data_IF_992389269478
#
_entry.id   IF_992389269478
#
_cell.length_a   1.000
_cell.length_b   1.000
_cell.length_c   1.000
_cell.angle_alpha   90.00
_cell.angle_beta   90.00
_cell.angle_gamma   90.00
#
_symmetry.space_group_name_H-M   'P 1'
#
loop_
_entity.id
_entity.type
_entity.pdbx_description
1 polymer ?
#
# COMPACT_ATOMS: atom_id res chain seq x y z
N UNK A 1 -16.54 -20.51 -16.53
CA UNK A 1 -16.23 -19.46 -16.83
C UNK A 1 -17.19 -18.85 -16.47
N UNK A 2 -17.03 -17.86 -15.24
CA UNK A 2 -18.05 -17.52 -14.82
C UNK A 2 -18.72 -15.99 -15.63
N UNK A 3 -19.63 -15.88 -15.35
CA UNK A 3 -19.91 -14.47 -16.47
C UNK A 3 -19.82 -13.43 -15.90
N UNK A 4 -18.81 -12.87 -17.15
CA UNK A 4 -18.20 -11.69 -16.84
C UNK A 4 -19.12 -10.48 -16.53
N UNK A 5 -18.66 -9.35 -16.03
CA UNK A 5 -19.67 -8.15 -15.38
C UNK A 5 -20.77 -8.84 -14.27
N UNK A 6 -20.46 -10.12 -13.77
CA UNK A 6 -21.30 -10.52 -12.61
C UNK A 6 -21.48 -10.15 -11.36
N UNK A 7 -22.03 -10.07 -10.20
CA UNK A 7 -22.35 -9.76 -8.94
C UNK A 7 -21.08 -10.67 -8.35
N UNK A 8 -20.61 -11.93 -8.60
CA UNK A 8 -19.07 -12.12 -8.32
C UNK A 8 -18.01 -11.11 -8.69
N UNK A 9 -18.44 -10.64 -9.85
CA UNK A 9 -17.19 -10.08 -10.30
C UNK A 9 -17.26 -8.31 -9.48
N UNK A 10 -18.10 -7.68 -9.40
CA UNK A 10 -18.09 -6.61 -8.24
C UNK A 10 -18.03 -6.81 -6.89
N UNK A 11 -17.83 -7.81 -6.32
CA UNK A 11 -17.96 -8.66 -5.01
C UNK A 11 -15.84 -8.26 -5.40
N UNK A 12 -15.48 -9.49 -6.18
CA UNK A 12 -14.18 -9.02 -6.36
C UNK A 12 -13.47 -7.66 -6.25
N UNK A 13 -14.48 -6.85 -7.31
CA UNK A 13 -13.48 -5.52 -7.84
C UNK A 13 -13.82 -5.00 -6.27
N UNK A 14 -14.95 -4.81 -5.38
CA UNK A 14 -14.65 -3.86 -4.12
C UNK A 14 -13.64 -4.33 -3.38
N UNK A 15 -13.54 -5.88 -3.05
CA UNK A 15 -12.23 -6.70 -2.14
C UNK A 15 -10.89 -5.71 -2.58
N UNK A 16 -10.58 -5.80 -4.20
CA UNK A 16 -9.47 -4.89 -4.80
C UNK A 16 -9.43 -3.74 -4.11
N UNK A 17 -10.64 -2.95 -4.11
CA UNK A 17 -10.72 -1.26 -4.04
C UNK A 17 -10.07 -1.51 -2.40
N UNK A 18 -10.60 -2.32 -1.53
CA UNK A 18 -10.46 -2.18 -0.06
C UNK A 18 -8.74 -2.35 -0.03
N UNK A 19 -8.52 -3.72 -0.60
CA UNK A 19 -6.88 -3.72 -0.77
C UNK A 19 -6.03 -2.95 -1.36
N UNK A 20 -6.70 -2.22 -2.21
CA UNK A 20 -5.89 -1.35 -2.45
C UNK A 20 -5.83 0.57 -1.96
N UNK A 21 -7.09 0.56 -1.11
CA UNK A 21 -6.72 1.66 -0.21
C UNK A 21 -6.26 1.61 0.64
N UNK A 22 -6.28 0.15 1.36
CA UNK A 22 -5.00 -0.07 2.43
C UNK A 22 -4.04 -0.03 2.48
N UNK A 23 -3.45 -0.55 1.10
CA UNK A 23 -2.25 -0.25 0.35
C UNK A 23 -1.77 1.29 0.56
N UNK A 24 -2.77 2.02 -0.17
CA UNK A 24 -2.45 3.70 -0.35
C UNK A 24 -2.10 4.58 1.01
N UNK A 25 -3.57 3.78 1.82
CA UNK A 25 -3.18 4.39 4.23
C UNK A 25 -1.56 4.07 3.99
N UNK A 26 -1.34 2.97 3.67
CA UNK A 26 0.18 2.77 4.07
C UNK A 26 1.65 3.13 3.74
N UNK A 27 1.17 3.61 2.32
CA UNK A 27 2.30 4.19 1.82
C UNK A 27 2.22 5.36 2.14
N UNK A 28 1.49 6.26 2.51
CA UNK A 28 0.91 7.78 2.40
C UNK A 28 1.23 7.92 4.09
N UNK A 29 0.99 7.27 5.09
CA UNK A 29 1.44 6.99 6.52
C UNK A 29 2.45 7.95 7.18
N UNK A 30 3.36 7.56 6.51
CA UNK A 30 4.41 8.74 6.92
C UNK A 30 4.98 9.92 6.84
N UNK A 31 3.70 10.08 5.73
CA UNK A 31 3.60 11.84 5.36
C UNK A 31 2.76 12.34 6.29
N UNK A 32 1.88 11.58 6.47
CA UNK A 32 0.66 12.08 7.42
C UNK A 32 1.34 12.16 9.50
N UNK A 33 2.30 11.32 9.66
CA UNK A 33 3.25 11.34 10.65
C UNK A 33 4.18 11.84 10.84
N UNK A 34 4.50 12.32 9.71
CA UNK A 34 5.73 13.28 9.30
C UNK A 34 6.67 14.12 10.90
N UNK A 35 5.72 14.62 11.29
CA UNK A 35 6.13 15.70 12.56
C UNK A 35 6.59 14.79 13.66
N UNK A 36 5.34 13.35 14.09
CA UNK A 36 5.44 12.72 15.31
C UNK A 36 7.09 11.90 15.04
N UNK A 37 7.00 11.51 13.49
CA UNK A 37 8.20 11.07 13.18
C UNK A 37 10.16 11.58 13.29
N UNK A 38 9.85 12.91 13.42
CA UNK A 38 10.96 13.75 13.27
C UNK A 38 10.79 13.75 14.89
N UNK A 39 10.27 13.88 15.52
CA UNK A 39 10.58 13.71 17.41
C UNK A 39 10.85 12.36 17.67
N UNK A 40 10.53 11.64 17.04
CA UNK A 40 10.46 9.79 17.81
C UNK A 40 11.87 9.71 17.27
N UNK A 41 12.27 9.97 15.79
CA UNK A 41 13.79 9.51 15.57
C UNK A 41 14.50 10.57 15.88
N UNK A 42 14.57 11.86 16.68
CA UNK A 42 15.13 13.06 16.52
C UNK A 42 15.87 13.14 15.38
N UNK A 43 15.44 13.43 14.34
CA UNK A 43 16.12 14.19 12.90
C UNK A 43 15.39 14.95 12.63
N UNK A 44 15.86 15.80 11.38
CA UNK A 44 15.37 16.86 10.77
C UNK A 44 14.52 16.45 9.23
N UNK A 45 13.97 16.87 9.12
CA UNK A 45 12.73 16.67 7.73
C UNK A 45 13.71 15.99 6.72
N UNK A 46 14.99 16.94 6.32
CA UNK A 46 15.94 15.76 5.44
C UNK A 46 16.37 14.49 5.68
N UNK A 47 16.74 14.21 6.75
CA UNK A 47 17.15 12.83 7.46
C UNK A 47 15.74 11.76 6.89
N UNK A 48 14.47 12.86 7.36
CA UNK A 48 13.11 11.86 7.47
C UNK A 48 12.61 11.41 5.41
N UNK A 49 13.04 12.43 4.67
CA UNK A 49 12.69 12.28 3.68
C UNK A 49 13.19 11.23 2.97
N UNK A 50 14.39 10.51 3.38
CA UNK A 50 15.22 9.63 2.68
C UNK A 50 14.19 8.47 3.32
N UNK A 51 13.45 8.03 4.18
CA UNK A 51 12.58 7.14 3.80
C UNK A 51 11.38 7.15 3.28
N UNK A 52 10.94 8.10 2.54
CA UNK A 52 9.81 8.71 1.29
C UNK A 52 10.17 8.10 0.26
N UNK A 53 11.71 8.66 0.19
CA UNK A 53 12.74 8.36 -1.10
C UNK A 53 13.09 7.03 -1.41
N UNK A 54 13.46 6.29 -0.39
CA UNK A 54 13.56 5.04 -0.46
C UNK A 54 12.53 3.80 -0.95
N UNK A 55 11.74 4.34 -0.47
CA UNK A 55 10.26 3.54 -0.49
C UNK A 55 10.07 3.95 -1.91
N UNK A 56 9.83 4.42 -2.49
CA UNK A 56 9.53 5.09 -3.83
C UNK A 56 10.88 4.15 -4.65
N UNK A 57 11.97 4.88 -4.62
CA UNK A 57 12.97 4.17 -5.25
C UNK A 57 12.57 2.30 -5.35
N UNK A 58 12.55 1.81 -3.91
CA UNK A 58 12.37 0.24 -3.89
C UNK A 58 10.68 0.03 -4.69
N UNK A 59 9.82 0.64 -4.61
CA UNK A 59 8.69 0.10 -5.43
C UNK A 59 8.72 0.68 -7.20
N UNK A 60 9.39 1.46 -7.30
CA UNK A 60 9.68 2.18 -8.86
C UNK A 60 10.68 0.70 -9.40
N UNK A 61 11.95 0.68 -8.84
CA UNK A 61 12.77 -0.70 -8.93
C UNK A 61 12.13 -2.15 -9.33
N UNK A 62 11.10 -2.30 -8.58
CA UNK A 62 10.31 -3.60 -8.39
C UNK A 62 9.56 -3.68 -9.39
N UNK A 63 8.88 -2.56 -10.17
CA UNK A 63 8.07 -2.24 -11.13
C UNK A 63 8.25 -3.92 -12.20
N UNK A 64 9.27 -3.80 -12.69
CA UNK A 64 9.60 -4.94 -13.84
C UNK A 64 9.78 -6.50 -13.11
N UNK A 65 10.43 -6.94 -12.51
CA UNK A 65 10.65 -7.93 -11.53
C UNK A 65 8.86 -8.45 -11.15
N UNK A 66 8.32 -7.57 -10.41
CA UNK A 66 6.93 -8.08 -10.25
C UNK A 66 6.47 -8.07 -11.28
N UNK A 67 6.27 -7.05 -12.50
CA UNK A 67 5.53 -7.95 -13.78
C UNK A 67 6.24 -8.89 -14.06
N UNK A 68 7.24 -9.46 -14.02
CA UNK A 68 7.97 -10.90 -14.57
C UNK A 68 6.94 -12.38 -13.55
N UNK A 69 7.36 -11.54 -11.96
CA UNK A 69 7.04 -12.54 -11.33
C UNK A 69 5.29 -13.11 -11.16
N UNK A 70 4.22 -11.55 -11.74
CA UNK A 70 2.86 -11.68 -11.75
C UNK A 70 2.52 -12.45 -12.82
N UNK A 71 3.36 -12.61 -14.35
CA UNK A 71 3.08 -13.73 -15.20
C UNK A 71 3.44 -15.09 -15.11
N UNK A 72 4.18 -15.35 -13.99
CA UNK A 72 4.53 -17.02 -13.80
C UNK A 72 3.91 -17.23 -11.99
N UNK A 73 3.53 -16.43 -11.14
CA UNK A 73 2.78 -16.69 -10.18
C UNK A 73 1.36 -16.57 -10.16
N UNK A 74 0.76 -15.44 -10.79
CA UNK A 74 -0.27 -15.14 -10.73
C UNK A 74 -0.42 -14.01 -10.15
N UNK A 75 -1.62 -13.42 -9.91
CA UNK A 75 -2.01 -12.25 -9.72
C UNK A 75 -2.65 -12.49 -8.05
N UNK A 76 -3.24 -13.42 -7.53
CA UNK A 76 -3.31 -13.67 -6.09
C UNK A 76 -2.44 -13.69 -5.24
N UNK A 77 -1.49 -14.75 -5.43
CA UNK A 77 -0.01 -14.67 -5.34
C UNK A 77 0.65 -13.95 -4.73
N UNK A 78 0.69 -12.48 -5.74
CA UNK A 78 1.47 -11.54 -5.24
C UNK A 78 0.69 -10.76 -4.07
N UNK A 79 -0.48 -10.29 -4.36
CA UNK A 79 -1.53 -10.20 -3.85
C UNK A 79 -1.29 -10.18 -2.16
N UNK A 80 -1.38 -11.46 -1.95
CA UNK A 80 -0.86 -12.41 -0.80
C UNK A 80 0.50 -11.59 0.22
N UNK A 81 0.81 -11.95 -0.92
CA UNK A 81 2.39 -11.47 -0.51
C UNK A 81 3.00 -9.80 -0.70
N UNK A 82 2.46 -9.27 -1.37
CA UNK A 82 2.39 -8.24 -1.16
C UNK A 82 1.97 -7.06 0.37
N UNK A 83 0.14 -7.77 0.48
CA UNK A 83 -0.01 -7.21 1.83
C UNK A 83 0.63 -7.73 2.73
N UNK A 84 1.45 -9.21 3.03
CA UNK A 84 2.19 -9.53 3.68
C UNK A 84 3.43 -8.57 4.32
N UNK A 85 3.97 -8.20 2.71
CA UNK A 85 5.08 -7.54 2.82
C UNK A 85 5.05 -6.10 3.19
N UNK A 86 3.77 -5.78 3.37
CA UNK A 86 2.96 -3.81 3.98
C UNK A 86 3.11 -4.45 5.17
N UNK A 87 2.06 -5.26 5.88
CA UNK A 87 1.93 -5.72 7.10
C UNK A 87 3.11 -5.89 8.22
N UNK A 88 4.40 -6.65 7.81
CA UNK A 88 5.24 -6.48 8.46
C UNK A 88 6.59 -5.18 8.42
N UNK A 89 6.62 -4.42 6.83
CA UNK A 89 7.17 -3.27 6.85
C UNK A 89 6.37 -2.46 8.35
N UNK A 90 5.05 -2.45 8.32
CA UNK A 90 4.52 -1.31 9.04
C UNK A 90 4.24 -1.80 10.27
N UNK A 91 4.54 -3.08 10.54
CA UNK A 91 5.00 -3.21 12.17
C UNK A 91 6.21 -3.15 12.60
N UNK A 92 7.05 -3.25 11.48
CA UNK A 92 8.70 -2.87 11.80
C UNK A 92 8.84 -1.10 12.09
N UNK A 93 8.28 -1.04 11.31
CA UNK A 93 8.16 1.03 11.94
C UNK A 93 7.15 1.28 12.74
N UNK A 94 6.47 0.78 12.88
CA UNK A 94 5.31 0.59 14.57
C UNK A 94 6.43 0.50 15.89
N UNK A 95 7.10 -0.52 15.29
CA UNK A 95 8.28 -0.70 17.00
C UNK A 95 9.61 0.16 16.55
N UNK A 96 9.90 0.68 15.48
CA UNK A 96 11.18 0.81 15.29
C UNK A 96 11.61 2.08 16.43
N UNK A 97 12.52 1.65 16.74
CA UNK A 97 13.63 2.79 18.04
C UNK A 97 14.95 3.22 17.00
N UNK A 98 15.03 3.44 15.52
CA UNK A 98 15.90 3.89 15.18
C UNK A 98 15.61 4.48 13.79
N UNK A 99 15.76 5.24 12.88
CA UNK A 99 15.69 5.94 11.68
C UNK A 99 16.28 4.48 10.55
N UNK A 100 17.45 3.88 11.19
CA UNK A 100 17.60 2.45 10.68
C UNK A 100 16.81 1.23 10.08
N UNK A 101 15.79 1.16 11.44
CA UNK A 101 15.35 0.33 11.21
C UNK A 101 14.22 0.99 10.49
N UNK A 102 13.75 1.80 10.75
CA UNK A 102 12.21 2.69 10.21
C UNK A 102 12.84 2.20 8.61
N UNK A 103 13.75 2.43 8.29
CA UNK A 103 14.28 2.16 6.64
C UNK A 103 14.04 0.70 5.95
N UNK A 104 14.34 -0.35 7.12
CA UNK A 104 13.98 -1.37 6.73
C UNK A 104 12.64 -1.78 6.71
N UNK A 105 11.61 -1.10 7.41
CA UNK A 105 9.94 -0.79 7.19
C UNK A 105 9.49 -0.58 5.93
N UNK A 106 10.43 0.98 5.50
CA UNK A 106 10.23 1.46 4.13
C UNK A 106 9.94 0.34 3.10
N UNK A 107 11.36 -0.04 2.83
CA UNK A 107 11.54 -0.92 1.70
C UNK A 107 10.44 -2.10 1.72
N UNK A 108 10.50 -2.67 3.11
CA UNK A 108 9.05 -3.71 2.84
C UNK A 108 7.93 -2.95 2.68
N UNK A 109 7.43 -2.24 2.68
CA UNK A 109 6.41 -1.39 2.47
C UNK A 109 6.24 -1.13 1.29
N UNK A 110 7.69 -0.49 0.25
CA UNK A 110 7.86 -0.39 -1.18
C UNK A 110 7.62 -1.62 -1.82
N UNK A 111 8.11 -2.69 -1.21
CA UNK A 111 8.49 -3.94 -2.04
C UNK A 111 6.67 -4.60 -2.26
N UNK A 112 6.17 -4.51 -0.97
CA UNK A 112 4.61 -4.74 -1.29
C UNK A 112 4.02 -3.97 -1.96
N UNK A 113 4.01 -2.76 -1.93
CA UNK A 113 3.02 -1.64 -2.71
C UNK A 113 3.23 -2.11 -4.11
N UNK A 114 4.85 -1.59 -4.36
CA UNK A 114 4.81 -2.31 -5.61
C UNK A 114 3.81 -3.86 -6.29
N UNK A 115 3.91 -4.90 -5.50
CA UNK A 115 2.81 -5.74 -6.13
C UNK A 115 1.25 -5.69 -6.19
N UNK A 116 1.43 -4.99 -5.40
CA UNK A 116 -0.31 -4.32 -5.19
C UNK A 116 -1.34 -3.97 -6.43
N UNK A 117 -0.61 -2.53 -7.03
CA UNK A 117 -1.41 -2.03 -7.98
C UNK A 117 -1.52 -2.87 -9.08
N UNK A 118 -0.47 -3.44 -9.96
CA UNK A 118 -0.24 -4.50 -10.98
C UNK A 118 -0.95 -5.52 -10.69
N UNK A 119 -0.94 -6.12 -9.60
CA UNK A 119 -1.59 -7.23 -9.52
C UNK A 119 -3.47 -7.24 -9.60
N UNK A 120 -3.42 -6.09 -8.68
CA UNK A 120 -5.56 -5.81 -8.28
C UNK A 120 -5.34 -5.70 -9.82
N UNK A 121 -4.72 -4.57 -10.76
CA UNK A 121 -5.86 -5.00 -11.86
C UNK A 121 -5.22 -6.03 -12.65
N UNK A 122 -4.44 -6.53 -12.90
CA UNK A 122 -4.60 -8.11 -13.87
C UNK A 122 -5.41 -8.99 -12.56
N UNK A 123 -5.68 -9.17 -11.94
CA UNK A 123 -6.51 -9.79 -11.22
C UNK A 123 -8.33 -9.18 -11.77
N UNK A 124 -7.98 -8.11 -12.03
CA UNK A 124 -9.40 -7.62 -12.90
C UNK A 124 -9.93 -8.09 -14.15
N UNK A 125 -8.82 -8.28 -14.24
CA UNK A 125 -9.20 -8.44 -16.08
C UNK A 125 -9.81 -10.40 -16.24
N UNK A 126 -9.30 -10.73 -15.22
CA UNK A 126 -10.08 -11.98 -15.08
C UNK A 126 -11.94 -12.32 -14.97
N UNK A 127 -12.09 -11.21 -14.17
CA UNK A 127 -13.23 -11.27 -14.24
C UNK A 127 -14.43 -9.95 -14.68
N UNK A 128 -14.08 -9.29 -15.55
CA UNK A 128 -14.20 -7.99 -16.29
C UNK A 128 -13.87 -7.84 -17.80
N UNK A 129 -14.57 -7.69 -18.98
CA UNK A 129 -14.21 -7.85 -20.51
C UNK A 129 -13.75 -6.56 -20.24
N UNK A 130 -13.46 -6.77 -22.16
CA UNK A 130 -11.86 -5.61 -22.13
C UNK A 130 -12.52 -4.40 -22.26
N UNK A 131 -13.83 -4.13 -23.14
CA UNK A 131 -14.27 -2.74 -22.96
C UNK A 131 -14.47 -2.14 -21.06
N UNK A 132 -14.74 -3.26 -19.98
CA UNK A 132 -15.15 -2.54 -18.99
C UNK A 132 -14.02 -2.39 -18.06
N UNK A 133 -12.44 -2.93 -18.55
CA UNK A 133 -11.26 -3.42 -17.28
C UNK A 133 -10.88 -1.73 -17.80
N UNK A 134 -10.53 -0.71 -18.16
CA UNK A 134 -10.42 0.51 -18.49
C UNK A 134 -11.23 1.34 -17.40
N UNK A 135 -12.57 1.10 -17.29
CA UNK A 135 -13.36 1.51 -16.30
C UNK A 135 -12.99 1.51 -15.00
N UNK A 136 -12.82 0.32 -14.81
CA UNK A 136 -12.60 -0.53 -12.92
C UNK A 136 -11.35 -0.27 -12.50
N UNK A 137 -10.11 -0.18 -13.89
CA UNK A 137 -8.71 0.18 -13.77
C UNK A 137 -8.88 1.88 -12.62
N UNK A 138 -9.33 2.64 -13.58
CA UNK A 138 -9.64 3.31 -13.83
C UNK A 138 -9.89 3.88 -11.97
N UNK A 139 -11.26 3.85 -11.97
CA UNK A 139 -12.28 3.60 -10.35
C UNK A 139 -11.30 2.78 -9.18
N UNK A 140 -10.32 2.02 -9.65
CA UNK A 140 -9.34 1.57 -8.65
C UNK A 140 -8.72 2.61 -8.18
N UNK A 141 -7.99 3.31 -9.40
CA UNK A 141 -6.60 4.34 -8.87
C UNK A 141 -7.90 5.56 -8.34
N UNK A 142 -8.78 5.57 -8.50
CA UNK A 142 -9.92 6.97 -8.17
C UNK A 142 -10.15 6.53 -6.65
N UNK A 143 -10.00 5.19 -6.52
CA UNK A 143 -11.01 5.04 -5.15
C UNK A 143 -9.29 5.16 -3.99
N UNK A 144 -8.50 4.67 -4.52
CA UNK A 144 -7.03 4.57 -3.71
C UNK A 144 -6.38 6.21 -3.80
N UNK A 145 -6.64 6.95 -4.48
CA UNK A 145 -6.89 8.76 -4.28
C UNK A 145 -7.68 9.02 -2.92
N UNK A 146 -8.89 8.56 -3.31
CA UNK A 146 -10.09 9.14 -2.26
C UNK A 146 -9.44 8.46 -0.51
N UNK A 147 -8.96 7.26 -0.62
CA UNK A 147 -8.77 6.33 0.37
C UNK A 147 -7.54 7.47 0.80
N UNK A 148 -6.67 7.62 0.49
CA UNK A 148 -5.42 8.53 0.97
C UNK A 148 -6.23 9.75 1.46
N UNK A 149 -6.55 10.43 1.21
CA UNK A 149 -7.95 12.10 1.46
C UNK A 149 -8.57 11.60 2.87
N UNK A 150 -9.15 10.63 2.10
CA UNK A 150 -9.91 10.03 3.78
C UNK A 150 -9.33 9.49 4.96
N UNK A 151 -8.38 9.29 4.65
CA UNK A 151 -7.20 8.16 5.68
C UNK A 151 -6.66 8.96 6.46
N UNK A 152 -5.89 10.33 6.15
CA UNK A 152 -5.53 10.94 6.57
C UNK A 152 -5.89 11.39 7.66
N UNK A 153 -6.84 12.22 8.01
CA UNK A 153 -7.61 12.65 9.13
C UNK A 153 -7.91 11.66 10.22
N UNK A 154 -8.35 10.17 9.85
CA UNK A 154 -8.47 9.25 11.33
C UNK A 154 -7.06 9.04 11.37
N UNK A 155 -6.18 8.39 10.44
CA UNK A 155 -4.36 8.13 11.00
C UNK A 155 -3.77 9.61 12.34
N UNK A 156 -4.18 10.57 11.90
CA UNK A 156 -3.77 11.84 12.39
C UNK A 156 -4.54 11.87 13.85
N UNK A 157 -6.02 11.51 14.14
CA UNK A 157 -6.13 11.62 15.04
C UNK A 157 -6.08 10.46 15.87
N UNK A 158 -5.94 9.51 15.30
CA UNK A 158 -4.82 7.59 15.90
C UNK A 158 -4.07 8.33 16.50
N UNK A 159 -2.91 9.20 16.12
CA UNK A 159 -1.68 9.73 16.22
C UNK A 159 -1.52 10.32 17.63
N UNK A 160 -2.73 11.32 17.83
CA UNK A 160 -2.84 12.01 19.01
C UNK A 160 -3.12 11.03 20.01
N UNK A 161 -4.40 10.72 19.68
CA UNK A 161 -5.05 9.57 20.62
C UNK A 161 -4.37 8.54 21.77
N UNK A 162 -3.52 7.76 20.64
CA UNK A 162 -2.99 6.17 20.91
C UNK A 162 -1.42 6.65 20.29
N UNK A 163 -1.13 7.55 20.22
CA UNK A 163 0.36 7.65 19.80
C UNK A 163 0.57 6.73 18.84
N UNK A 164 2.66 6.64 18.42
CA UNK A 164 3.07 6.10 17.45
C UNK A 164 2.58 5.24 17.04
N UNK A 165 3.10 3.87 18.23
CA UNK A 165 2.90 2.47 18.13
C UNK A 165 1.70 1.73 18.38
N UNK A 166 0.37 1.75 18.81
CA UNK A 166 -0.78 1.24 18.45
C UNK A 166 -1.24 2.20 17.11
N UNK A 167 -0.84 3.08 17.08
CA UNK A 167 -1.46 3.58 15.50
C UNK A 167 -1.23 2.98 14.33
N UNK A 168 0.56 2.50 14.29
CA UNK A 168 0.98 1.70 12.86
C UNK A 168 0.90 0.08 13.29
N UNK A 169 0.40 -0.20 14.49
CA UNK A 169 -0.13 -1.48 14.27
C UNK A 169 -1.66 -1.76 13.93
N UNK A 170 -2.05 -0.85 14.15
CA UNK A 170 -3.65 -1.49 13.62
C UNK A 170 -4.05 -0.74 12.38
N UNK A 171 -2.97 0.20 11.54
CA UNK A 171 -3.10 0.59 9.81
C UNK A 171 -2.73 -0.58 9.49
#
# INVERSE_FOLDING_TARGET
MGAMNSRRAWLMFSIAIAAYMVAVLQRSSLGVAAVEATDRFSVNAAALSTLAVVQIVVYAALQIPVGVMLDRVGPRVLLTLGAALMALGQSTLAVAPTLGVALIGRILVGAGDAMTFISAVRFLTNWFDGKTIPIVTQLLGTAGQLGQVLSALPLALALHAWGWTPTYLSA
#
